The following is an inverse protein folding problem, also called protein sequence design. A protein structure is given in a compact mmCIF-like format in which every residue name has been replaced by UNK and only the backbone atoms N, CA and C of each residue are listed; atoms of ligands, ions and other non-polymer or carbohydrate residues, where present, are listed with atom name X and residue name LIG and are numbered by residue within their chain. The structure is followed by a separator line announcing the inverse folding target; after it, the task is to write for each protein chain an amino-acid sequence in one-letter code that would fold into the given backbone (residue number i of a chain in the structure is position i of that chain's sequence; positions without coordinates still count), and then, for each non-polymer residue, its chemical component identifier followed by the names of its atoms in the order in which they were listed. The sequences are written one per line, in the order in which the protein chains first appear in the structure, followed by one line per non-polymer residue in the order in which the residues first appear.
data_IF_606947679141
#
_entry.id   IF_606947679141
#
_cell.length_a   1.000
_cell.length_b   1.000
_cell.length_c   1.000
_cell.angle_alpha   90.00
_cell.angle_beta   90.00
_cell.angle_gamma   90.00
#
_symmetry.space_group_name_H-M   'P 1'
#
loop_
_entity.id
_entity.type
_entity.pdbx_description
1 polymer ?
#
# COMPACT_ATOMS: atom_id res chain seq x y z
N UNK A 1 -32.37 10.90 21.01
CA UNK A 1 -31.87 12.31 19.92
C UNK A 1 -30.74 12.50 19.72
N UNK A 2 -29.51 11.88 18.35
CA UNK A 2 -28.73 12.70 18.72
C UNK A 2 -28.00 13.43 17.62
N UNK A 3 -27.96 14.75 17.90
CA UNK A 3 -27.71 15.59 17.05
C UNK A 3 -26.74 15.67 15.82
N UNK A 4 -27.47 15.51 14.72
CA UNK A 4 -26.83 15.52 13.58
C UNK A 4 -25.36 16.95 12.90
N UNK A 5 -24.38 17.14 13.92
CA UNK A 5 -23.44 18.32 13.49
C UNK A 5 -22.88 18.29 12.05
N UNK A 6 -23.70 18.67 11.03
CA UNK A 6 -22.99 18.80 10.27
C UNK A 6 -22.40 19.97 10.09
N UNK A 7 -21.23 19.50 9.95
CA UNK A 7 -20.03 20.34 9.37
C UNK A 7 -20.22 21.40 8.09
N UNK A 8 -19.87 22.27 8.66
CA UNK A 8 -19.85 23.36 7.44
C UNK A 8 -19.22 23.14 6.18
N UNK A 9 -19.21 23.62 5.25
CA UNK A 9 -18.73 23.42 3.72
C UNK A 9 -17.22 23.61 3.77
N UNK A 10 -16.42 24.76 4.78
CA UNK A 10 -15.33 25.10 4.78
C UNK A 10 -14.52 24.16 5.53
N UNK A 11 -15.55 23.49 6.65
CA UNK A 11 -14.70 22.53 7.85
C UNK A 11 -15.02 21.16 7.25
N UNK A 12 -15.14 20.70 6.24
CA UNK A 12 -15.37 19.71 5.54
C UNK A 12 -14.36 19.76 4.15
N UNK A 13 -14.14 21.18 3.75
CA UNK A 13 -12.58 21.20 2.81
C UNK A 13 -11.69 21.05 3.41
N UNK A 14 -11.16 21.63 4.50
CA UNK A 14 -10.10 21.42 5.26
C UNK A 14 -9.81 20.03 5.69
N UNK A 15 -11.02 19.09 6.09
CA UNK A 15 -10.55 17.66 6.27
C UNK A 15 -9.97 17.14 5.05
N UNK A 16 -10.73 17.19 4.21
CA UNK A 16 -10.42 16.93 2.70
C UNK A 16 -9.09 17.20 2.40
N UNK A 17 -8.58 18.65 2.85
CA UNK A 17 -7.16 18.50 2.28
C UNK A 17 -6.03 18.00 2.71
N UNK A 18 -6.68 18.01 4.37
CA UNK A 18 -5.42 17.19 5.70
C UNK A 18 -5.17 16.04 4.52
N UNK A 19 -6.66 14.72 4.67
CA UNK A 19 -6.44 13.34 4.02
C UNK A 19 -5.62 13.27 2.86
N UNK A 20 -5.83 14.43 1.65
CA UNK A 20 -5.18 14.77 0.49
C UNK A 20 -3.68 14.35 1.17
N UNK A 21 -3.30 15.11 2.00
CA UNK A 21 -1.97 15.72 2.08
C UNK A 21 -1.31 14.00 3.16
N UNK A 22 -2.35 13.55 4.09
CA UNK A 22 -1.44 12.39 4.56
C UNK A 22 -1.62 11.06 3.90
N UNK A 23 -2.23 11.16 2.77
CA UNK A 23 -2.93 10.04 1.71
C UNK A 23 -1.40 9.95 0.61
N UNK A 24 -0.44 11.65 -0.09
CA UNK A 24 0.46 11.45 -0.48
C UNK A 24 1.73 11.48 0.28
N UNK A 25 1.59 11.23 1.44
CA UNK A 25 3.01 11.02 1.92
C UNK A 25 3.13 9.32 2.64
N UNK A 26 1.84 8.67 3.32
CA UNK A 26 1.79 7.68 2.80
C UNK A 26 2.35 6.74 1.28
N UNK A 27 1.39 7.47 0.25
CA UNK A 27 1.83 6.88 -0.89
C UNK A 27 3.75 6.75 -0.93
N UNK A 28 4.14 8.02 -1.26
CA UNK A 28 5.42 8.23 -0.81
C UNK A 28 6.38 7.18 -0.14
N UNK A 29 6.80 7.08 1.02
CA UNK A 29 6.98 5.77 2.51
C UNK A 29 6.27 4.53 1.84
N UNK A 30 4.91 4.12 1.32
CA UNK A 30 5.33 2.75 0.51
C UNK A 30 5.58 2.48 -1.04
N UNK A 31 5.72 3.68 -1.49
CA UNK A 31 6.54 3.80 -2.72
C UNK A 31 7.85 2.85 -2.56
N UNK A 32 8.42 3.32 -1.65
CA UNK A 32 9.96 3.57 -1.22
C UNK A 32 10.69 2.37 -0.63
N UNK A 33 9.22 2.04 0.01
CA UNK A 33 9.30 0.71 1.02
C UNK A 33 9.50 -0.59 -0.32
N UNK A 34 8.53 -0.58 -1.26
CA UNK A 34 8.33 -1.43 -2.52
C UNK A 34 9.35 -1.32 -2.86
N UNK A 35 9.91 -0.30 -3.51
CA UNK A 35 11.18 -0.38 -4.26
C UNK A 35 12.15 -0.79 -3.78
N UNK A 36 12.34 -1.15 -2.69
CA UNK A 36 13.29 -1.37 -1.30
C UNK A 36 13.22 -3.16 -1.38
N UNK A 37 12.21 -3.35 -0.88
CA UNK A 37 11.96 -4.77 -0.78
C UNK A 37 12.34 -5.40 -1.92
N UNK A 38 11.86 -4.96 -2.78
CA UNK A 38 11.43 -5.26 -4.57
C UNK A 38 12.84 -5.34 -5.30
N UNK A 39 13.97 -4.35 -4.78
CA UNK A 39 15.05 -4.55 -5.27
C UNK A 39 15.92 -5.78 -5.61
N UNK A 40 16.75 -5.54 -6.63
CA UNK A 40 17.55 -7.11 -7.13
C UNK A 40 18.73 -7.08 -5.99
N UNK A 41 17.98 -8.33 -5.00
CA UNK A 41 19.01 -8.80 -3.81
C UNK A 41 18.47 -8.20 -2.51
N UNK A 42 16.80 -7.66 -2.66
CA UNK A 42 16.40 -6.86 -1.74
C UNK A 42 15.76 -8.44 -0.72
N UNK A 43 15.43 -7.88 0.25
CA UNK A 43 14.49 -8.77 1.46
C UNK A 43 13.57 -10.57 0.72
N UNK A 44 13.17 -9.58 -0.56
CA UNK A 44 12.34 -10.76 -1.24
C UNK A 44 12.92 -11.34 -2.44
N UNK A 45 14.05 -11.06 -2.94
CA UNK A 45 14.91 -11.70 -3.57
C UNK A 45 14.46 -12.94 -3.77
N UNK A 46 15.19 -13.65 -2.85
CA UNK A 46 15.49 -15.35 -2.34
C UNK A 46 13.86 -15.78 -2.24
N UNK A 47 13.08 -15.04 -1.85
CA UNK A 47 11.34 -15.58 -2.19
C UNK A 47 11.10 -15.50 -3.68
N UNK A 48 10.99 -14.67 -3.78
CA UNK A 48 11.05 -14.51 -5.81
C UNK A 48 11.49 -15.72 -6.65
N UNK A 49 12.70 -15.93 -6.42
CA UNK A 49 13.53 -16.99 -6.58
C UNK A 49 13.17 -18.70 -6.28
N UNK A 50 12.21 -18.67 -5.43
CA UNK A 50 11.76 -20.01 -4.59
C UNK A 50 10.22 -19.86 -5.75
N UNK A 51 9.95 -19.18 -5.77
CA UNK A 51 8.75 -18.68 -6.23
C UNK A 51 8.58 -18.95 -7.76
N UNK A 52 9.43 -18.47 -8.51
CA UNK A 52 10.20 -18.75 -9.99
C UNK A 52 10.27 -19.90 -10.26
N UNK A 53 11.37 -20.79 -9.02
CA UNK A 53 11.80 -22.31 -9.14
C UNK A 53 10.19 -22.88 -8.97
N UNK A 54 9.36 -22.88 -8.08
CA UNK A 54 8.02 -23.13 -7.79
C UNK A 54 6.90 -23.08 -9.28
N UNK A 55 6.95 -22.09 -10.02
CA UNK A 55 6.59 -21.93 -10.71
C UNK A 55 7.19 -22.80 -12.51
N UNK A 56 8.20 -22.93 -12.47
CA UNK A 56 9.04 -23.55 -13.56
C UNK A 56 9.00 -24.93 -13.35
N UNK A 57 9.06 -25.20 -11.98
CA UNK A 57 8.52 -26.70 -11.62
C UNK A 57 6.80 -27.26 -11.81
N UNK A 58 6.12 -26.23 -12.00
CA UNK A 58 4.71 -26.65 -12.01
C UNK A 58 3.90 -26.38 -10.71
N UNK A 59 4.85 -26.58 -9.58
CA UNK A 59 4.28 -26.47 -8.44
C UNK A 59 4.08 -25.93 -7.07
N UNK A 60 3.41 -24.05 -7.90
CA UNK A 60 3.03 -23.24 -7.64
C UNK A 60 1.14 -23.38 -7.33
N UNK A 61 1.17 -23.53 -5.87
CA UNK A 61 -0.12 -23.67 -5.94
C UNK A 61 -0.52 -21.84 -5.29
N UNK A 62 -1.00 -20.95 -5.88
CA UNK A 62 -2.01 -19.82 -6.01
C UNK A 62 -2.76 -20.12 -4.68
N UNK A 63 -2.72 -19.18 -3.31
CA UNK A 63 -3.71 -19.11 -2.39
C UNK A 63 -4.90 -18.97 -2.90
N UNK A 64 -5.80 -19.29 -2.07
CA UNK A 64 -7.42 -19.47 -2.42
C UNK A 64 -8.18 -18.37 -2.26
#
# INVERSE_FOLDING_TARGET
MRKSKRLSISCRRGIWQNWLRIARRDKLAWDKEIEEDFSRGGKHGKTLEKIDTQIDAGNFTPLP
#
